data_IF_768802914808
#
_entry.id   IF_768802914808
#
_cell.length_a   1.000
_cell.length_b   1.000
_cell.length_c   1.000
_cell.angle_alpha   90.00
_cell.angle_beta   90.00
_cell.angle_gamma   90.00
#
_symmetry.space_group_name_H-M   'P 1'
#
loop_
_entity.id
_entity.type
_entity.pdbx_description
1 polymer ?
#
# COMPACT_ATOMS: atom_id res chain seq x y z
N UNK A 1 -15.43 2.69 -11.64
CA UNK A 1 -13.86 3.31 -12.05
C UNK A 1 -13.30 3.16 -12.76
N UNK A 2 -12.59 3.64 -13.70
CA UNK A 2 -11.96 4.00 -15.16
C UNK A 2 -10.57 3.06 -15.09
N UNK A 3 -9.83 2.79 -14.42
CA UNK A 3 -9.45 2.70 -14.15
C UNK A 3 -8.36 2.03 -12.88
N UNK A 4 -7.31 1.80 -12.46
CA UNK A 4 -6.10 1.47 -11.50
C UNK A 4 -5.28 2.34 -11.41
N UNK A 5 -4.52 3.17 -10.10
CA UNK A 5 -3.52 3.77 -10.25
C UNK A 5 -2.22 3.12 -10.74
N UNK A 6 -1.82 1.84 -10.93
CA UNK A 6 -0.61 1.19 -11.62
C UNK A 6 -0.64 1.44 -12.91
N UNK A 7 -1.96 1.47 -13.95
CA UNK A 7 -1.95 1.55 -15.26
C UNK A 7 -1.42 3.42 -15.16
N UNK A 8 -2.03 4.23 -14.49
CA UNK A 8 -1.63 5.45 -14.52
C UNK A 8 -0.29 5.98 -14.54
N UNK A 9 0.59 4.97 -13.79
CA UNK A 9 2.18 5.34 -13.31
C UNK A 9 2.77 5.18 -14.19
N UNK A 10 2.46 3.98 -14.85
CA UNK A 10 2.99 2.67 -16.17
C UNK A 10 3.01 3.92 -17.09
N UNK A 11 1.56 4.33 -17.50
CA UNK A 11 1.29 5.18 -18.91
C UNK A 11 2.34 6.47 -19.12
N UNK A 12 2.26 6.56 -20.26
CA UNK A 12 2.79 8.10 -20.85
C UNK A 12 2.27 9.35 -20.17
N UNK A 13 1.05 9.24 -20.16
CA UNK A 13 0.07 10.35 -19.54
C UNK A 13 0.93 10.79 -18.39
N UNK A 14 1.38 12.73 -18.58
CA UNK A 14 1.94 13.24 -17.64
C UNK A 14 1.42 13.18 -16.04
N UNK A 15 2.15 12.83 -15.45
CA UNK A 15 1.90 12.91 -13.29
C UNK A 15 2.57 13.78 -12.88
N UNK A 16 2.08 15.21 -12.50
CA UNK A 16 2.42 16.28 -12.53
C UNK A 16 2.38 15.80 -10.39
N UNK A 17 3.40 16.68 -10.09
CA UNK A 17 3.17 17.12 -8.15
C UNK A 17 1.94 17.02 -7.62
N UNK A 18 0.81 17.62 -8.48
CA UNK A 18 -0.60 18.03 -8.14
C UNK A 18 -1.11 16.82 -8.31
N UNK A 19 -1.07 16.33 -8.94
CA UNK A 19 -1.86 14.80 -9.42
C UNK A 19 -1.27 13.49 -8.06
N UNK A 20 0.32 13.40 -7.93
CA UNK A 20 0.61 13.10 -6.65
C UNK A 20 -0.10 13.51 -5.19
N UNK A 21 0.31 14.60 -4.95
CA UNK A 21 -0.62 15.38 -3.99
C UNK A 21 -1.84 14.69 -3.72
N UNK A 22 -2.73 14.89 -5.00
CA UNK A 22 -4.38 14.54 -4.55
C UNK A 22 -4.16 13.27 -4.85
N UNK A 23 -3.81 12.10 -4.82
CA UNK A 23 -3.97 10.84 -4.78
C UNK A 23 -3.61 10.36 -3.87
N UNK A 24 -2.16 10.68 -3.40
CA UNK A 24 -1.51 10.54 -1.88
C UNK A 24 -2.45 11.04 -0.54
N UNK A 25 -2.99 12.54 -0.77
CA UNK A 25 -4.43 12.94 0.06
C UNK A 25 -5.75 11.98 0.22
N UNK A 26 -6.30 11.29 -0.66
CA UNK A 26 -7.13 10.40 -1.03
C UNK A 26 -6.49 8.99 -0.51
N UNK A 27 -5.76 8.79 -0.55
CA UNK A 27 -5.33 7.14 0.02
C UNK A 27 -5.28 7.47 1.83
N UNK A 28 -4.74 8.60 2.29
CA UNK A 28 -4.51 8.79 3.33
C UNK A 28 -5.94 9.07 3.93
N UNK A 29 -6.90 9.86 3.31
CA UNK A 29 -7.87 10.23 3.89
C UNK A 29 -9.15 9.12 4.07
N UNK A 30 -8.92 7.83 2.79
CA UNK A 30 -9.62 6.43 2.83
C UNK A 30 -9.06 5.93 4.13
N UNK A 31 -7.98 5.89 4.10
CA UNK A 31 -7.15 5.13 5.43
C UNK A 31 -7.23 5.49 6.73
N UNK A 32 -7.89 6.98 6.87
CA UNK A 32 -8.20 7.22 7.99
C UNK A 32 -9.29 6.70 8.65
N UNK A 33 -9.88 6.58 7.74
CA UNK A 33 -11.79 6.33 7.80
C UNK A 33 -11.75 4.80 8.06
N UNK A 34 -11.20 3.98 7.34
CA UNK A 34 -10.79 2.42 7.49
C UNK A 34 -9.80 2.41 8.72
N UNK A 35 -8.96 2.65 9.33
CA UNK A 35 -8.21 2.51 10.68
C UNK A 35 -8.95 3.26 11.63
N UNK A 36 -10.31 3.73 11.76
CA UNK A 36 -10.70 4.46 12.64
C UNK A 36 -12.20 3.64 12.98
N UNK A 37 -12.61 2.78 11.91
CA UNK A 37 -13.39 1.74 12.18
C UNK A 37 -12.58 0.54 12.74
N UNK A 38 -11.23 0.40 12.81
CA UNK A 38 -10.32 -0.90 13.64
C UNK A 38 -10.01 -1.81 11.93
N UNK A 39 -10.13 -1.25 11.20
CA UNK A 39 -10.15 -2.06 9.51
C UNK A 39 -8.62 -2.05 9.41
N UNK A 40 -7.78 -2.81 9.11
CA UNK A 40 -6.41 -3.09 8.38
C UNK A 40 -6.90 -3.39 7.01
N UNK A 41 -6.20 -2.85 6.14
CA UNK A 41 -6.55 -3.28 4.44
C UNK A 41 -5.35 -3.93 3.75
N UNK A 42 -4.28 -4.18 4.43
CA UNK A 42 -2.95 -4.86 4.45
C UNK A 42 -2.09 -5.27 3.09
N UNK A 43 -3.19 -4.69 2.00
CA UNK A 43 -2.95 -5.04 1.00
C UNK A 43 -2.47 -4.12 -0.30
N UNK A 44 -2.53 -2.57 0.66
CA UNK A 44 -2.31 -1.04 -0.36
C UNK A 44 -1.65 -1.47 -1.28
N UNK A 45 -1.54 -1.04 -2.80
CA UNK A 45 -1.02 -1.01 -3.41
C UNK A 45 -1.44 -0.22 -4.87
N UNK A 46 -0.67 -0.16 -6.09
CA UNK A 46 -1.40 0.90 -7.17
C UNK A 46 -2.66 -0.29 -7.44
N UNK A 47 -2.47 -1.30 -8.13
CA UNK A 47 -3.05 -2.33 -8.41
C UNK A 47 -4.82 -1.81 -7.91
N UNK A 48 -4.86 -1.93 -6.15
CA UNK A 48 -6.34 -1.90 -5.57
C UNK A 48 -6.54 -0.38 -5.21
N UNK A 49 -6.04 0.25 -5.98
CA UNK A 49 -6.25 1.88 -6.13
C UNK A 49 -7.38 2.31 -7.41
N UNK A 50 -8.94 2.12 -7.21
CA UNK A 50 -9.11 2.70 -8.51
C UNK A 50 -8.95 4.20 -8.92
N UNK A 51 -9.40 4.41 -9.85
CA UNK A 51 -9.09 6.03 -10.51
C UNK A 51 -10.54 6.44 -11.74
N UNK A 52 -10.43 7.24 -11.99
CA UNK A 52 -11.64 8.10 -13.03
C UNK A 52 -10.47 9.26 -13.58
N UNK A 53 -11.75 9.57 -14.78
CA UNK A 53 -10.86 11.19 -15.26
C UNK A 53 -10.82 11.96 -14.53
N UNK A 54 -11.70 12.32 -13.51
CA UNK A 54 -11.18 13.14 -12.21
C UNK A 54 -10.71 13.03 -11.53
N UNK A 55 -9.81 12.38 -11.42
CA UNK A 55 -9.13 12.14 -10.39
C UNK A 55 -9.67 11.49 -8.62
N UNK A 56 -10.12 11.08 -9.09
CA UNK A 56 -11.17 10.49 -7.91
C UNK A 56 -10.54 9.48 -7.41
N UNK A 57 -9.85 9.06 -6.40
CA UNK A 57 -9.84 7.47 -5.91
C UNK A 57 -10.31 7.13 -5.04
N UNK A 58 -10.40 5.82 -4.87
CA UNK A 58 -11.20 4.79 -4.16
C UNK A 58 -10.68 3.46 -3.77
N UNK A 59 -9.98 2.96 -2.67
CA UNK A 59 -9.56 2.29 -2.00
C UNK A 59 -10.08 0.98 -2.53
N UNK A 60 -10.09 -0.37 -2.91
CA UNK A 60 -10.82 -1.85 -3.37
C UNK A 60 -9.92 -3.08 -2.62
N UNK A 61 -10.69 -4.00 -3.19
CA UNK A 61 -9.98 -5.06 -2.59
C UNK A 61 -9.62 -5.71 -1.29
N UNK A 62 -11.10 -5.84 -0.43
CA UNK A 62 -10.48 -5.74 0.91
C UNK A 62 -10.84 -7.74 1.55
N UNK A 63 -10.24 -7.95 0.75
CA UNK A 63 -10.24 -10.00 1.04
C UNK A 63 -8.89 -10.09 1.58
N UNK A 64 -7.65 -9.49 1.66
CA UNK A 64 -6.88 -9.24 2.89
C UNK A 64 -7.52 -8.50 4.01
N UNK A 65 -8.17 -7.62 4.18
CA UNK A 65 -8.80 -6.90 5.25
C UNK A 65 -9.03 -7.64 6.38
N UNK A 66 -8.76 -7.12 7.68
CA UNK A 66 -8.55 -7.55 8.95
C UNK A 66 -9.50 -6.32 9.87
N UNK A 67 -10.09 -7.01 10.84
CA UNK A 67 -10.38 -5.98 12.11
C UNK A 67 -9.14 -6.17 13.05
N UNK A 68 -8.96 -5.30 13.21
CA UNK A 68 -7.42 -5.19 14.62
C UNK A 68 -8.29 -4.92 16.21
N UNK A 69 -7.93 -6.19 16.54
CA UNK A 69 -8.66 -6.46 17.74
C UNK A 69 -7.14 -6.49 19.26
N UNK A 70 -6.94 -5.54 19.89
CA UNK A 70 -5.81 -5.24 20.65
C UNK A 70 -5.97 -6.65 21.49
N UNK A 71 -7.10 -7.55 21.99
CA UNK A 71 -7.22 -8.43 22.49
C UNK A 71 -6.86 -9.91 21.90
N UNK A 72 -6.99 -10.37 20.54
CA UNK A 72 -6.91 -11.22 20.07
C UNK A 72 -5.65 -11.78 19.57
N UNK A 73 -5.05 -12.65 19.98
CA UNK A 73 -3.60 -13.46 19.31
C UNK A 73 -4.64 -14.16 18.21
N UNK A 74 -5.13 -13.50 17.32
CA UNK A 74 -5.12 -14.13 15.93
C UNK A 74 -3.96 -14.69 15.44
N UNK A 75 -3.30 -15.40 14.92
CA UNK A 75 -1.76 -16.00 14.50
C UNK A 75 -2.40 -15.92 12.79
N UNK A 76 -1.88 -14.70 11.98
CA UNK A 76 -2.21 -14.15 10.75
C UNK A 76 -1.03 -14.97 10.24
N UNK A 77 -2.16 -15.47 9.36
CA UNK A 77 -1.03 -16.28 8.07
C UNK A 77 -0.36 -15.44 7.17
N UNK A 78 1.09 -16.02 6.61
CA UNK A 78 1.70 -15.33 5.75
C UNK A 78 1.04 -15.78 4.18
N UNK A 79 0.32 -14.86 3.78
CA UNK A 79 0.17 -15.35 2.02
C UNK A 79 1.31 -14.51 1.09
N UNK A 80 1.26 -15.69 0.16
CA UNK A 80 1.98 -15.48 -0.94
C UNK A 80 1.37 -14.07 -2.33
N UNK A 81 1.79 -13.41 -1.93
CA UNK A 81 1.46 -12.22 -3.10
C UNK A 81 2.71 -10.97 -2.44
N UNK A 82 2.02 -10.24 -3.82
CA UNK A 82 3.15 -8.74 -4.30
C UNK A 82 3.82 -8.37 -3.07
N UNK A 83 5.02 -8.26 -2.75
CA UNK A 83 5.79 -7.74 -1.63
C UNK A 83 6.30 -6.45 -1.61
N UNK A 84 6.12 -5.98 -2.88
CA UNK A 84 6.95 -4.66 -3.03
C UNK A 84 6.13 -3.43 -1.99
N UNK A 85 4.70 -4.06 -1.14
CA UNK A 85 4.57 -2.62 -0.46
C UNK A 85 4.27 -3.09 0.80
N UNK A 86 4.34 -3.96 0.97
CA UNK A 86 4.78 -4.98 2.32
C UNK A 86 5.42 -4.48 3.47
N UNK A 87 5.09 -3.87 4.83
CA UNK A 87 5.77 -3.58 5.57
C UNK A 87 6.73 -4.44 6.64
N UNK A 88 7.83 -4.04 6.69
CA UNK A 88 9.21 -4.85 6.92
C UNK A 88 8.48 -5.81 8.28
N UNK A 89 7.69 -5.27 9.37
CA UNK A 89 7.03 -6.46 10.23
C UNK A 89 6.42 -7.07 10.32
N UNK A 90 5.69 -6.88 8.83
CA UNK A 90 4.64 -8.15 7.95
C UNK A 90 5.69 -8.97 7.41
N UNK A 91 6.59 -8.99 6.72
CA UNK A 91 8.02 -9.37 5.96
C UNK A 91 8.62 -10.75 6.84
N UNK A 92 9.19 -9.97 8.56
CA UNK A 92 9.62 -10.36 9.58
C UNK A 92 8.11 -11.36 10.28
N UNK A 93 7.25 -11.80 9.70
CA UNK A 93 5.92 -12.41 10.42
C UNK A 93 5.98 -11.91 11.88
N UNK A 94 5.78 -10.57 12.25
CA UNK A 94 5.55 -10.23 13.03
C UNK A 94 3.73 -10.51 13.36
N UNK A 95 3.49 -10.82 14.86
CA UNK A 95 1.79 -11.50 15.09
C UNK A 95 1.28 -9.91 15.79
N UNK A 96 1.79 -9.27 16.04
CA UNK A 96 1.45 -7.64 16.18
C UNK A 96 1.74 -6.44 15.49
N UNK A 97 0.45 -5.98 14.46
CA UNK A 97 0.96 -4.83 13.77
C UNK A 97 0.11 -4.22 13.70
N UNK A 98 0.53 -2.58 13.87
CA UNK A 98 -1.18 -1.67 13.43
C UNK A 98 -1.14 -1.35 12.10
N UNK A 99 -2.22 -0.10 12.04
CA UNK A 99 -2.32 0.66 11.10
C UNK A 99 -1.30 0.91 9.80
N UNK A 100 -0.38 1.43 11.02
CA UNK A 100 1.74 1.25 10.61
C UNK A 100 1.81 0.31 9.30
N UNK A 101 1.50 -0.68 9.43
CA UNK A 101 1.25 -1.65 7.65
C UNK A 101 1.05 -1.06 5.99
N UNK A 102 -0.50 -0.46 6.27
CA UNK A 102 -0.91 0.44 5.66
C UNK A 102 -0.22 1.60 4.93
N UNK A 103 0.27 2.26 5.91
CA UNK A 103 1.08 3.68 5.80
C UNK A 103 2.44 3.43 5.13
N UNK A 104 3.22 2.44 5.67
CA UNK A 104 4.21 1.49 5.44
C UNK A 104 3.80 1.44 3.42
N UNK A 105 2.89 0.75 3.11
CA UNK A 105 2.49 0.51 1.86
C UNK A 105 2.28 1.81 1.00
N UNK A 106 1.76 2.81 2.02
CA UNK A 106 1.58 4.80 1.08
C UNK A 106 2.86 5.26 0.49
N UNK A 107 3.86 4.81 1.51
CA UNK A 107 5.16 5.90 1.50
C UNK A 107 5.48 4.68 0.14
N UNK A 108 5.62 3.29 0.35
CA UNK A 108 6.50 2.70 -1.30
C UNK A 108 5.58 3.73 -2.45
N UNK A 109 4.10 3.64 -2.67
CA UNK A 109 3.73 4.11 -3.30
C UNK A 109 4.17 5.67 -3.80
N UNK A 110 4.28 6.27 -2.99
CA UNK A 110 4.30 7.79 -2.86
C UNK A 110 5.80 8.31 -3.56
N UNK A 111 6.73 7.01 -3.37
CA UNK A 111 7.77 7.14 -4.50
C UNK A 111 8.16 6.59 -5.41
N UNK A 112 7.00 5.84 -5.85
CA UNK A 112 6.75 5.05 -7.14
C UNK A 112 6.02 6.24 -7.87
N UNK A 113 5.21 7.18 -7.22
CA UNK A 113 4.32 8.04 -8.11
C UNK A 113 4.93 8.91 -8.33
N UNK A 114 6.68 9.35 -7.64
CA UNK A 114 7.44 10.29 -8.48
C UNK A 114 8.50 10.06 -9.50
N UNK A 115 9.22 8.49 -9.05
CA UNK A 115 9.98 8.24 -10.00
C UNK A 115 9.56 7.06 -11.08
N UNK A 116 8.23 7.08 -11.34
CA UNK A 116 7.77 5.87 -12.20
C UNK A 116 8.10 4.44 -11.94
N UNK A 117 8.74 4.00 -10.91
CA UNK A 117 9.14 2.92 -11.01
C UNK A 117 9.02 2.51 -9.54
N UNK A 118 8.64 1.19 -9.37
CA UNK A 118 8.47 0.59 -8.30
C UNK A 118 9.59 0.74 -7.07
N UNK A 119 9.56 0.83 -5.69
CA UNK A 119 10.68 1.76 -5.14
C UNK A 119 11.69 0.43 -4.77
N UNK A 120 11.02 -0.90 -4.49
CA UNK A 120 11.88 -1.93 -3.86
C UNK A 120 11.33 -3.34 -4.89
N UNK A 121 12.02 -3.30 -6.15
CA UNK A 121 11.52 -4.47 -6.51
C UNK A 121 12.37 -5.82 -6.47
N UNK A 122 12.10 -5.87 -5.19
CA UNK A 122 12.14 -7.45 -4.50
C UNK A 122 11.66 -8.68 -5.33
N UNK A 123 13.10 -9.50 -5.46
CA UNK A 123 12.28 -11.34 -5.84
C UNK A 123 11.62 -11.92 -4.98
N UNK A 124 11.99 -11.82 -3.67
CA UNK A 124 11.56 -12.83 -2.51
C UNK A 124 11.61 -11.69 -1.44
N UNK A 125 11.15 -12.49 -0.02
CA UNK A 125 10.76 -11.54 1.77
C UNK A 125 12.41 -11.19 1.59
N UNK A 126 13.12 -11.58 1.48
CA UNK A 126 14.56 -11.89 1.74
C UNK A 126 15.02 -10.43 1.03
N UNK A 127 15.43 -10.46 0.17
CA UNK A 127 15.66 -9.30 -1.63
C UNK A 127 14.88 -8.01 -0.45
N UNK A 128 13.38 -8.46 -0.09
CA UNK A 128 12.98 -6.78 0.06
C UNK A 128 12.94 -6.31 1.68
N UNK A 129 13.32 -7.02 2.29
CA UNK A 129 13.97 -6.65 4.03
C UNK A 129 15.60 -6.47 3.68
N UNK A 130 15.96 -6.71 2.67
CA UNK A 130 17.49 -6.19 2.53
C UNK A 130 17.34 -5.28 1.86
N UNK A 131 16.59 -4.86 0.61
CA UNK A 131 16.40 -3.23 -0.22
C UNK A 131 16.05 -2.39 0.67
N UNK A 132 15.48 -2.63 1.68
CA UNK A 132 15.04 -1.53 2.85
C UNK A 132 15.57 -1.52 3.70
N UNK A 133 16.59 -2.45 4.31
CA UNK A 133 17.71 -1.85 5.25
C UNK A 133 19.00 -0.64 5.06
N UNK A 134 19.34 -1.06 3.27
CA UNK A 134 20.01 -0.35 2.88
C UNK A 134 19.21 1.05 2.74
N UNK A 135 18.35 1.43 2.79
CA UNK A 135 17.96 2.99 2.58
C UNK A 135 18.17 3.46 4.03
N UNK A 136 18.46 2.95 5.07
CA UNK A 136 18.08 3.39 6.29
C UNK A 136 20.12 3.60 6.95
#
# INVERSE_FOLDING_TARGET
MQSDLHKIIVSPQPLTVDHVKVFVYQILRGLKYLHSANILHRDIKPGNLLVNSNCILKICDFGLARIWDSRERQNMTHEVVTQYYRAPELLMGARRYTGAVDIWSVGCIFAELLARRILFQAQGPIDQVSGIAFLS
#
